data_IF_378138579895
#
_entry.id   IF_378138579895
#
_cell.length_a   1.000
_cell.length_b   1.000
_cell.length_c   1.000
_cell.angle_alpha   90.00
_cell.angle_beta   90.00
_cell.angle_gamma   90.00
#
_symmetry.space_group_name_H-M   'P 1'
#
loop_
_entity.id
_entity.type
_entity.pdbx_description
1 polymer ?
#
# COMPACT_ATOMS: atom_id res chain seq x y z
N UNK A 1 41.38 -5.07 -2.42
CA UNK A 1 39.66 -4.19 -2.90
C UNK A 1 39.87 -3.02 -1.05
N UNK A 2 39.79 -1.81 -1.55
CA UNK A 2 39.74 -1.12 -0.55
C UNK A 2 39.21 -1.28 0.63
N UNK A 3 39.07 -1.00 1.84
CA UNK A 3 37.86 -1.51 3.32
C UNK A 3 36.75 -0.43 2.86
N UNK A 4 37.18 0.81 1.96
CA UNK A 4 35.84 1.77 1.54
C UNK A 4 35.23 1.41 0.37
N UNK A 5 35.87 0.49 -0.57
CA UNK A 5 34.82 0.42 -1.85
C UNK A 5 33.85 -0.78 -0.98
N UNK A 6 34.89 -1.88 -0.14
CA UNK A 6 33.86 -3.38 0.16
C UNK A 6 32.65 -2.74 1.53
N UNK A 7 32.77 -1.38 2.26
CA UNK A 7 31.95 -0.85 3.13
C UNK A 7 30.79 -0.10 1.92
N UNK A 8 31.47 0.66 1.17
CA UNK A 8 30.33 0.98 0.28
C UNK A 8 29.53 -0.11 -0.78
N UNK A 9 30.03 -1.21 -1.18
CA UNK A 9 29.28 -2.64 -1.53
C UNK A 9 28.28 -3.09 -0.27
N UNK A 10 28.63 -3.32 0.58
CA UNK A 10 27.85 -3.46 2.06
C UNK A 10 26.82 -2.53 2.01
N UNK A 11 27.29 -1.16 1.94
CA UNK A 11 26.38 -0.15 2.33
C UNK A 11 25.16 -0.54 0.99
N UNK A 12 25.66 -0.63 0.10
CA UNK A 12 24.61 -0.65 -1.66
C UNK A 12 23.68 -1.64 -1.34
N UNK A 13 24.20 -3.19 -0.87
CA UNK A 13 23.44 -4.23 -0.81
C UNK A 13 22.58 -4.25 0.16
N UNK A 14 22.76 -3.55 1.72
CA UNK A 14 21.73 -3.55 2.57
C UNK A 14 20.50 -3.39 2.26
N UNK A 15 19.77 -2.53 1.67
CA UNK A 15 18.26 -2.13 0.70
C UNK A 15 17.90 -3.62 0.47
N UNK A 16 18.80 -4.26 -0.35
CA UNK A 16 18.38 -5.58 -0.97
C UNK A 16 18.36 -6.88 -0.07
N UNK A 17 18.80 -6.74 0.62
CA UNK A 17 18.84 -8.07 1.88
C UNK A 17 17.61 -7.56 2.88
N UNK A 18 17.57 -6.32 3.11
CA UNK A 18 16.41 -5.78 4.00
C UNK A 18 14.88 -6.19 3.19
N UNK A 19 15.03 -6.11 2.10
CA UNK A 19 13.52 -6.29 1.24
C UNK A 19 13.65 -7.48 0.99
N UNK A 20 14.75 -8.40 0.88
CA UNK A 20 14.47 -10.24 0.37
C UNK A 20 14.00 -10.99 1.77
N UNK A 21 14.91 -9.91 3.05
CA UNK A 21 14.68 -10.86 4.14
C UNK A 21 13.13 -10.30 5.08
N UNK A 22 12.83 -9.10 4.66
CA UNK A 22 11.29 -8.79 4.83
C UNK A 22 10.20 -9.34 3.98
N UNK A 23 10.11 -9.60 3.28
CA UNK A 23 10.06 -10.88 2.35
C UNK A 23 9.34 -12.05 2.37
N UNK A 24 10.56 -12.98 2.93
CA UNK A 24 10.10 -13.97 3.10
C UNK A 24 9.75 -14.09 4.95
N UNK A 25 10.24 -13.44 5.51
CA UNK A 25 9.57 -13.13 6.98
C UNK A 25 7.98 -13.05 6.86
N UNK A 26 7.10 -12.44 5.80
CA UNK A 26 6.40 -11.74 5.45
C UNK A 26 5.28 -13.02 4.92
N UNK A 27 6.11 -14.03 3.83
CA UNK A 27 5.88 -15.59 4.05
C UNK A 27 5.59 -16.09 4.44
N UNK A 28 6.18 -16.72 6.02
CA UNK A 28 6.26 -17.40 7.47
C UNK A 28 5.26 -16.55 8.42
N UNK A 29 5.41 -15.33 8.32
CA UNK A 29 4.16 -14.81 8.65
C UNK A 29 3.07 -14.43 7.90
N UNK A 30 2.65 -15.17 7.14
CA UNK A 30 1.35 -14.90 6.63
C UNK A 30 0.84 -16.47 6.71
N UNK A 31 2.04 -17.65 6.15
CA UNK A 31 1.32 -18.54 7.23
C UNK A 31 0.90 -19.05 8.75
N UNK A 32 1.35 -18.25 9.03
CA UNK A 32 1.26 -18.00 10.63
C UNK A 32 0.02 -17.63 10.75
N UNK A 33 -0.28 -16.23 10.44
CA UNK A 33 -1.51 -15.73 10.46
C UNK A 33 -2.83 -16.97 9.81
N UNK A 34 -2.37 -17.39 8.66
CA UNK A 34 -3.37 -18.58 7.74
C UNK A 34 -3.86 -19.48 9.11
N UNK A 35 -2.99 -20.33 9.95
CA UNK A 35 -3.16 -21.14 10.98
C UNK A 35 -3.96 -20.20 12.08
N UNK A 36 -4.01 -19.33 12.38
CA UNK A 36 -4.87 -18.41 13.27
C UNK A 36 -6.55 -18.19 12.86
N UNK A 37 -6.81 -18.14 11.62
CA UNK A 37 -7.68 -18.38 11.08
C UNK A 37 -8.91 -19.18 11.20
N UNK A 38 -7.77 -20.31 11.01
CA UNK A 38 -8.60 -22.22 10.99
C UNK A 38 -9.33 -22.29 12.34
N UNK A 39 -10.45 -23.40 12.01
CA UNK A 39 -11.40 -23.22 13.28
C UNK A 39 -10.59 -23.67 14.36
N UNK A 40 -11.32 -23.58 15.60
CA UNK A 40 -10.64 -24.23 16.69
C UNK A 40 -10.47 -25.37 17.09
N UNK A 41 -8.99 -25.99 17.07
CA UNK A 41 -8.92 -27.55 17.41
C UNK A 41 -9.29 -28.17 18.47
N UNK A 42 -9.65 -26.85 19.80
CA UNK A 42 -10.01 -27.52 20.84
C UNK A 42 -11.49 -27.56 21.42
N UNK A 43 -11.93 -28.86 21.59
CA UNK A 43 -13.37 -28.79 22.53
C UNK A 43 -14.11 -27.91 22.72
N UNK A 44 -13.07 -27.16 23.63
CA UNK A 44 -13.64 -25.97 25.12
C UNK A 44 -14.14 -24.88 23.91
N UNK A 45 -13.10 -24.33 23.45
CA UNK A 45 -13.66 -23.15 22.25
C UNK A 45 -14.49 -23.48 20.81
N UNK A 46 -14.82 -24.85 20.65
CA UNK A 46 -15.66 -25.29 19.95
C UNK A 46 -17.20 -24.63 20.45
N UNK A 47 -17.36 -25.17 21.72
CA UNK A 47 -18.53 -25.31 22.59
C UNK A 47 -18.62 -23.91 22.76
N UNK A 48 -17.73 -22.98 23.30
CA UNK A 48 -17.70 -20.94 22.62
C UNK A 48 -17.70 -20.32 21.72
N UNK A 49 -18.80 -20.36 20.76
CA UNK A 49 -18.24 -19.79 19.66
C UNK A 49 -17.53 -17.95 20.02
N UNK A 50 -18.79 -17.38 20.37
CA UNK A 50 -18.13 -15.86 20.74
C UNK A 50 -16.71 -16.11 21.34
N UNK A 51 -16.52 -16.52 21.97
CA UNK A 51 -15.48 -16.39 22.69
C UNK A 51 -13.75 -16.62 21.53
N UNK A 52 -14.42 -18.27 21.23
CA UNK A 52 -13.58 -19.10 19.84
C UNK A 52 -12.99 -17.41 18.88
N UNK A 53 -14.53 -16.59 18.60
CA UNK A 53 -13.98 -15.08 17.77
C UNK A 53 -13.22 -14.48 17.95
N UNK A 54 -13.23 -14.16 19.60
CA UNK A 54 -12.46 -12.72 20.15
C UNK A 54 -10.92 -13.36 20.31
N UNK A 55 -11.02 -14.56 21.00
CA UNK A 55 -9.57 -14.92 20.86
C UNK A 55 -8.85 -15.01 19.56
N UNK A 56 -9.51 -15.38 18.09
CA UNK A 56 -8.85 -15.47 16.90
C UNK A 56 -8.37 -13.95 16.68
N UNK A 57 -9.62 -13.07 17.37
CA UNK A 57 -8.72 -11.55 16.30
C UNK A 57 -8.07 -10.63 17.13
N UNK A 58 -7.83 -11.21 18.91
CA UNK A 58 -6.99 -10.72 19.10
C UNK A 58 -5.16 -11.39 18.86
N UNK A 59 -5.61 -12.78 18.27
CA UNK A 59 -4.31 -13.49 17.94
C UNK A 59 -3.78 -12.73 16.53
N UNK A 60 -4.84 -12.89 16.02
CA UNK A 60 -4.11 -12.19 14.15
C UNK A 60 -3.62 -10.92 15.06
N UNK A 61 -4.12 -10.17 15.64
CA UNK A 61 -3.88 -8.79 15.80
C UNK A 61 -2.43 -8.51 16.40
N UNK A 62 -2.27 -9.94 17.32
CA UNK A 62 -1.06 -9.48 18.34
C UNK A 62 0.22 -10.03 17.25
N UNK A 63 -0.02 -11.22 16.58
CA UNK A 63 0.63 -11.78 16.25
C UNK A 63 1.22 -10.83 14.27
N UNK A 64 0.32 -9.70 14.07
CA UNK A 64 0.83 -8.83 13.20
C UNK A 64 1.40 -7.53 13.58
N UNK A 65 0.95 -7.45 14.64
CA UNK A 65 1.92 -6.23 15.78
C UNK A 65 3.25 -6.70 16.38
N UNK A 66 3.39 -8.35 16.54
CA UNK A 66 4.39 -9.03 16.82
C UNK A 66 5.76 -8.55 15.57
N UNK A 67 5.11 -8.99 14.62
CA UNK A 67 6.10 -9.35 13.60
C UNK A 67 6.18 -7.88 12.89
N UNK A 68 5.36 -6.84 12.64
CA UNK A 68 5.88 -5.44 12.47
C UNK A 68 6.97 -5.02 13.47
N UNK A 69 6.54 -5.16 14.98
CA UNK A 69 7.74 -4.84 15.98
C UNK A 69 9.33 -5.78 15.88
N UNK A 70 9.35 -7.20 15.48
CA UNK A 70 10.54 -7.76 15.27
C UNK A 70 11.28 -7.09 14.04
N UNK A 71 10.31 -7.12 13.03
CA UNK A 71 10.70 -6.56 11.67
C UNK A 71 11.44 -4.99 12.15
N UNK A 72 10.97 -4.23 12.26
CA UNK A 72 11.34 -3.34 13.24
C UNK A 72 12.83 -2.89 13.86
N UNK A 73 12.49 -3.97 15.03
CA UNK A 73 14.00 -4.17 15.85
C UNK A 73 15.27 -4.83 15.10
N UNK A 74 15.24 -5.57 14.17
CA UNK A 74 16.11 -5.98 12.93
C UNK A 74 16.41 -5.33 11.42
N UNK A 75 15.73 -3.99 11.92
CA UNK A 75 16.39 -2.99 10.76
C UNK A 75 15.71 -3.45 9.33
N UNK A 76 14.90 -4.47 9.46
CA UNK A 76 13.85 -4.66 8.17
C UNK A 76 12.99 -3.65 8.03
N UNK A 77 12.23 -4.05 6.79
CA UNK A 77 11.16 -3.23 6.36
C UNK A 77 9.93 -3.78 6.59
N UNK A 78 9.17 -3.55 7.73
CA UNK A 78 7.88 -3.80 8.78
C UNK A 78 7.02 -3.44 7.70
N UNK A 79 6.53 -2.63 7.27
CA UNK A 79 5.39 -2.33 6.64
C UNK A 79 5.46 -3.69 4.91
N UNK A 80 6.69 -4.03 4.21
CA UNK A 80 6.61 -4.74 3.28
C UNK A 80 6.30 -6.47 3.84
N UNK A 81 6.86 -6.63 5.39
CA UNK A 81 6.25 -7.90 5.65
C UNK A 81 4.49 -8.13 5.74
N UNK A 82 4.31 -6.98 6.85
CA UNK A 82 3.00 -6.67 6.71
C UNK A 82 2.06 -7.24 5.50
N UNK A 83 2.45 -6.49 4.29
CA UNK A 83 1.45 -6.76 3.11
C UNK A 83 1.99 -8.05 2.55
N UNK A 84 2.94 -8.42 2.40
CA UNK A 84 3.24 -10.05 2.12
C UNK A 84 2.73 -10.75 2.86
N UNK A 85 2.58 -10.68 4.45
CA UNK A 85 1.82 -11.69 5.25
C UNK A 85 0.22 -11.37 5.16
N UNK A 86 -0.03 -10.16 4.82
CA UNK A 86 -1.31 -10.19 4.40
C UNK A 86 -2.27 -10.79 3.21
N UNK A 87 -1.29 -10.71 2.40
CA UNK A 87 -1.62 -10.99 0.61
C UNK A 87 -1.48 -12.10 0.78
N UNK A 88 -0.57 -13.34 1.38
CA UNK A 88 -0.57 -14.17 1.07
C UNK A 88 -1.42 -15.28 2.10
N UNK A 89 -1.81 -14.16 3.82
CA UNK A 89 -2.89 -15.28 4.32
C UNK A 89 -4.14 -14.85 3.52
N UNK A 90 -5.01 -13.79 2.90
CA UNK A 90 -5.87 -13.72 1.77
C UNK A 90 -5.73 -14.88 0.65
N UNK A 91 -5.03 -14.84 0.03
CA UNK A 91 -4.80 -15.66 -0.79
C UNK A 91 -4.47 -17.15 -1.36
N UNK A 92 -4.06 -17.72 -0.41
CA UNK A 92 -3.25 -19.17 -0.12
C UNK A 92 -4.31 -20.30 -0.02
N UNK A 93 -4.25 -21.45 -0.33
CA UNK A 93 -5.52 -22.29 -0.01
C UNK A 93 -5.64 -22.50 1.14
N UNK A 94 -7.28 -22.10 0.77
CA UNK A 94 -7.97 -22.41 2.43
C UNK A 94 -8.32 -23.49 2.78
N UNK A 95 -8.43 -24.14 4.61
CA UNK A 95 -9.00 -25.54 4.49
C UNK A 95 -10.06 -25.60 4.86
N UNK A 96 -10.88 -24.50 5.36
CA UNK A 96 -12.43 -24.27 5.63
C UNK A 96 -13.07 -23.16 4.29
N UNK A 97 -12.21 -23.20 3.24
CA UNK A 97 -12.86 -22.32 2.16
C UNK A 97 -13.09 -20.93 2.82
N UNK A 98 -14.63 -20.30 2.97
CA UNK A 98 -14.92 -18.78 2.60
C UNK A 98 -15.07 -18.65 4.09
N UNK A 99 -14.55 -19.29 5.69
CA UNK A 99 -15.11 -18.78 6.86
C UNK A 99 -13.87 -18.41 7.23
N UNK A 100 -13.00 -18.77 6.89
CA UNK A 100 -11.41 -18.42 7.02
C UNK A 100 -11.28 -16.62 5.93
N UNK A 101 -11.59 -16.38 5.36
CA UNK A 101 -11.64 -15.39 4.29
C UNK A 101 -12.57 -14.46 5.51
N UNK A 102 -13.79 -14.58 5.84
CA UNK A 102 -14.50 -13.82 6.33
C UNK A 102 -14.05 -14.03 8.03
N UNK A 103 -13.69 -14.72 8.49
CA UNK A 103 -13.01 -14.23 9.40
C UNK A 103 -11.84 -13.30 9.80
N UNK A 104 -10.75 -13.28 8.34
CA UNK A 104 -9.79 -12.25 7.84
C UNK A 104 -10.76 -10.76 8.06
N UNK A 105 -11.35 -10.63 7.18
CA UNK A 105 -12.37 -9.58 7.02
C UNK A 105 -13.41 -9.34 7.95
N UNK A 106 -13.63 -9.83 8.98
CA UNK A 106 -14.30 -9.56 10.42
C UNK A 106 -13.11 -8.50 11.32
N UNK A 107 -11.51 -8.93 11.08
CA UNK A 107 -10.80 -8.41 12.36
C UNK A 107 -10.60 -7.21 11.31
N UNK A 108 -10.85 -7.40 10.18
CA UNK A 108 -10.62 -5.75 9.34
C UNK A 108 -10.95 -5.23 9.71
N UNK A 109 -12.81 -5.26 9.18
CA UNK A 109 -13.86 -4.56 9.69
C UNK A 109 -13.89 -3.90 10.98
N UNK A 110 -13.47 -4.59 12.00
CA UNK A 110 -13.71 -3.97 14.17
C UNK A 110 -12.15 -3.16 14.25
N UNK A 111 -11.14 -3.38 13.10
CA UNK A 111 -10.12 -2.72 13.34
C UNK A 111 -9.99 -1.37 12.66
N UNK A 112 -10.12 -1.43 11.59
CA UNK A 112 -9.42 -0.42 10.19
C UNK A 112 -10.51 0.96 10.27
N UNK A 113 -11.30 1.21 10.90
CA UNK A 113 -12.10 2.54 11.02
C UNK A 113 -11.13 3.21 12.19
N UNK A 114 -10.81 2.36 13.04
CA UNK A 114 -9.77 2.97 14.55
C UNK A 114 -8.97 2.92 13.92
N UNK A 115 -7.99 2.67 12.89
CA UNK A 115 -6.83 2.81 12.72
C UNK A 115 -6.80 3.74 11.45
N UNK A 116 -7.73 3.80 10.55
CA UNK A 116 -7.70 4.96 9.57
C UNK A 116 -8.01 5.98 10.24
N UNK A 117 -8.62 6.46 11.46
CA UNK A 117 -9.60 7.61 11.69
C UNK A 117 -7.84 7.95 12.44
N UNK A 118 -7.01 7.36 13.40
CA UNK A 118 -6.16 7.69 13.67
C UNK A 118 -4.66 8.23 13.19
N UNK A 119 -5.01 7.19 11.87
CA UNK A 119 -3.84 7.32 10.91
C UNK A 119 -3.90 8.59 9.93
N UNK A 120 -4.99 8.64 9.59
CA UNK A 120 -5.44 10.46 8.79
C UNK A 120 -5.51 11.64 9.44
N UNK A 121 -6.08 11.33 10.95
CA UNK A 121 -5.78 12.02 11.43
C UNK A 121 -4.23 12.59 11.96
N UNK A 122 -3.53 11.80 12.04
CA UNK A 122 -2.12 12.14 12.19
C UNK A 122 -1.14 11.94 11.10
N UNK A 123 -1.64 11.79 9.86
CA UNK A 123 -1.24 12.43 8.55
C UNK A 123 -1.54 13.61 8.58
N UNK A 124 -3.12 14.52 8.57
CA UNK A 124 -3.63 15.35 8.51
C UNK A 124 -2.73 16.74 9.74
N UNK A 125 -2.27 16.07 10.74
CA UNK A 125 -1.44 17.00 11.79
C UNK A 125 -0.37 17.19 11.46
N UNK A 126 0.19 16.49 10.98
CA UNK A 126 1.70 16.61 9.78
C UNK A 126 1.98 17.30 8.85
N UNK A 127 0.43 17.93 8.44
CA UNK A 127 0.43 18.57 6.99
C UNK A 127 0.85 19.85 7.73
N UNK A 128 2.36 20.39 6.87
CA UNK A 128 2.44 22.39 7.65
C UNK A 128 2.38 22.95 6.40
N UNK A 129 0.99 23.46 6.42
CA UNK A 129 0.18 24.11 5.12
C UNK A 129 1.07 25.37 4.61
N UNK A 130 1.86 25.64 5.56
CA UNK A 130 2.83 26.62 5.12
C UNK A 130 4.14 26.58 4.31
N UNK A 131 4.69 25.15 4.50
CA UNK A 131 5.67 24.85 3.97
C UNK A 131 4.67 24.45 2.12
N UNK A 132 3.79 23.79 2.36
CA UNK A 132 3.04 23.59 0.91
C UNK A 132 2.86 24.96 0.14
N UNK A 133 2.39 25.69 0.63
CA UNK A 133 2.33 27.05 0.28
C UNK A 133 3.64 27.81 -0.60
N UNK A 134 4.64 27.93 0.16
CA UNK A 134 5.98 28.63 -0.07
C UNK A 134 6.56 27.48 -1.42
N UNK A 135 6.21 26.56 -0.99
CA UNK A 135 7.15 25.84 -2.20
C UNK A 135 6.14 24.73 -2.90
N UNK A 136 4.52 25.70 -3.21
CA UNK A 136 4.01 25.27 -4.18
C UNK A 136 4.39 24.77 -5.43
N UNK A 137 4.95 26.00 -5.82
CA UNK A 137 5.23 26.28 -7.65
C UNK A 137 6.07 24.84 -7.69
N UNK A 138 7.56 24.57 -7.00
CA UNK A 138 8.72 23.65 -7.19
C UNK A 138 7.66 21.96 -6.86
N UNK A 139 7.35 22.21 -5.97
CA UNK A 139 6.45 20.76 -5.74
C UNK A 139 5.12 20.00 -6.62
N UNK A 140 4.11 21.07 -7.50
CA UNK A 140 3.67 21.07 -8.67
C UNK A 140 4.33 20.50 -9.71
N UNK A 141 5.42 21.02 -10.20
CA UNK A 141 6.53 20.99 -11.37
C UNK A 141 7.36 19.77 -10.61
N UNK A 142 7.43 18.80 -9.70
CA UNK A 142 7.60 17.60 -9.08
C UNK A 142 6.43 16.75 -9.14
N UNK A 143 5.49 16.92 -8.89
CA UNK A 143 4.43 15.75 -9.15
C UNK A 143 4.31 15.74 -10.71
N UNK A 144 3.71 16.98 -11.30
CA UNK A 144 3.93 16.84 -12.74
C UNK A 144 4.97 15.76 -13.48
N UNK A 145 6.07 16.27 -13.30
CA UNK A 145 6.79 15.64 -13.86
C UNK A 145 6.87 13.81 -13.64
N UNK A 146 6.75 13.55 -12.15
CA UNK A 146 6.70 12.10 -11.60
C UNK A 146 4.81 11.62 -12.16
N UNK A 147 4.13 12.23 -12.31
CA UNK A 147 2.37 12.24 -13.09
C UNK A 147 3.28 11.56 -14.61
N UNK A 148 3.71 12.06 -15.49
CA UNK A 148 4.75 11.90 -16.56
C UNK A 148 5.53 10.34 -16.60
N UNK A 149 6.08 10.50 -15.12
CA UNK A 149 7.11 9.53 -15.53
C UNK A 149 6.19 8.15 -14.96
N UNK A 150 5.32 8.23 -13.89
CA UNK A 150 4.35 7.22 -13.93
C UNK A 150 3.37 6.70 -14.76
N UNK A 151 3.13 7.86 -15.71
CA UNK A 151 2.65 7.30 -17.18
C UNK A 151 3.06 6.49 -17.67
N UNK A 152 4.05 6.64 -18.05
CA UNK A 152 5.53 6.43 -18.90
C UNK A 152 5.73 4.81 -18.57
N UNK A 153 6.10 4.69 -17.22
CA UNK A 153 6.36 3.41 -16.50
C UNK A 153 5.72 2.35 -16.60
N UNK A 154 3.78 3.20 -16.22
CA UNK A 154 2.60 2.00 -16.44
C UNK A 154 2.68 1.34 -17.78
N UNK A 155 2.97 2.42 -18.81
CA UNK A 155 2.25 2.22 -20.33
C UNK A 155 3.37 0.84 -20.37
N UNK A 156 4.80 1.11 -20.13
CA UNK A 156 5.57 0.60 -20.89
C UNK A 156 5.48 -1.65 -20.05
N UNK A 157 5.12 -1.02 -18.74
CA UNK A 157 5.15 -2.47 -18.16
C UNK A 157 3.62 -3.04 -18.15
N UNK A 158 2.36 -2.53 -18.36
CA UNK A 158 1.12 -2.88 -19.15
C UNK A 158 1.62 -3.56 -20.24
N UNK A 159 2.28 -3.15 -21.35
CA UNK A 159 2.92 -3.38 -22.93
C UNK A 159 3.78 -4.47 -22.81
N UNK A 160 4.88 -4.71 -21.72
CA UNK A 160 5.42 -6.00 -21.34
C UNK A 160 4.45 -6.89 -21.24
N UNK A 161 3.35 -7.06 -20.59
CA UNK A 161 2.96 -8.33 -20.15
C UNK A 161 1.49 -8.08 -21.19
N UNK A 162 1.38 -7.43 -22.38
CA UNK A 162 0.49 -7.66 -23.06
C UNK A 162 -1.17 -7.06 -22.78
N UNK A 163 -1.10 -6.33 -21.80
CA UNK A 163 -2.24 -5.72 -20.94
C UNK A 163 -3.39 -5.29 -21.70
N UNK A 164 -4.73 -5.33 -21.80
CA UNK A 164 -5.34 -4.67 -22.58
C UNK A 164 -5.20 -2.87 -22.54
N UNK A 165 -5.92 -2.34 -23.62
CA UNK A 165 -5.26 -0.91 -23.71
C UNK A 165 -6.34 0.15 -22.97
N UNK A 166 -7.26 -0.72 -22.38
CA UNK A 166 -8.17 0.12 -21.53
C UNK A 166 -7.47 -0.26 -20.01
N UNK A 167 -7.20 -0.88 -20.05
CA UNK A 167 -6.05 -0.61 -18.56
C UNK A 167 -4.86 0.18 -19.01
N UNK A 168 -4.04 -0.26 -19.88
CA UNK A 168 -2.72 0.75 -20.19
C UNK A 168 -2.65 2.46 -20.06
N UNK A 169 -4.33 2.47 -20.46
CA UNK A 169 -4.47 4.29 -20.39
C UNK A 169 -4.47 5.00 -19.02
N UNK A 170 -5.12 3.66 -17.91
CA UNK A 170 -5.25 4.33 -16.54
C UNK A 170 -4.74 3.40 -15.10
N UNK A 171 -3.89 3.07 -15.74
CA UNK A 171 -3.17 1.85 -14.65
C UNK A 171 -2.26 2.89 -13.93
N UNK A 172 -1.51 3.93 -14.79
CA UNK A 172 -0.76 5.07 -13.77
C UNK A 172 -1.51 5.77 -12.34
N UNK A 173 -3.01 6.16 -12.96
CA UNK A 173 -3.57 7.00 -11.86
C UNK A 173 -3.56 6.12 -10.76
N UNK A 174 -3.65 5.32 -10.36
CA UNK A 174 -3.56 3.78 -9.45
C UNK A 174 -1.91 3.88 -8.61
N UNK A 175 -0.95 4.71 -9.24
CA UNK A 175 0.14 4.87 -8.45
C UNK A 175 0.24 6.06 -7.67
N UNK A 176 -0.17 7.08 -8.13
CA UNK A 176 -0.32 8.41 -8.16
C UNK A 176 0.17 8.81 -6.23
N UNK A 177 -0.83 7.98 -5.46
CA UNK A 177 -1.09 8.29 -4.28
C UNK A 177 0.28 7.93 -3.73
N UNK A 178 0.63 8.50 -2.50
CA UNK A 178 2.54 7.97 -2.22
C UNK A 178 1.72 8.12 -0.28
N UNK A 179 1.86 6.60 0.18
CA UNK A 179 1.92 6.60 1.89
C UNK A 179 2.69 6.84 2.94
N UNK A 180 2.36 6.38 3.79
CA UNK A 180 3.62 6.45 5.30
C UNK A 180 4.92 6.45 5.22
N UNK A 181 5.54 5.54 4.23
CA UNK A 181 6.66 4.85 4.27
C UNK A 181 7.67 6.44 3.25
N UNK A 182 6.88 6.99 2.42
CA UNK A 182 7.38 8.17 2.05
C UNK A 182 7.81 9.26 3.22
N UNK A 183 7.06 9.54 3.98
CA UNK A 183 7.03 10.14 5.21
C UNK A 183 8.17 9.63 5.87
N UNK A 184 7.56 8.59 6.00
CA UNK A 184 9.26 8.30 7.31
C UNK A 184 10.50 8.37 6.41
N UNK A 185 10.84 8.00 5.01
CA UNK A 185 12.04 8.35 4.26
C UNK A 185 12.21 9.44 4.26
N UNK A 186 11.11 10.70 4.65
CA UNK A 186 11.88 11.88 4.36
C UNK A 186 12.14 12.51 5.56
N UNK A 187 11.38 12.34 7.04
CA UNK A 187 12.30 12.44 8.82
C UNK A 187 13.70 11.65 8.58
N UNK A 188 13.79 10.35 8.11
CA UNK A 188 15.11 9.84 8.15
C UNK A 188 16.24 11.17 7.30
N UNK A 189 16.00 10.98 6.00
CA UNK A 189 16.69 12.14 5.44
C UNK A 189 16.94 13.30 5.92
N UNK A 190 15.65 14.11 6.61
CA UNK A 190 15.79 15.41 7.53
C UNK A 190 16.46 15.23 7.97
N UNK A 191 16.68 14.27 9.24
CA UNK A 191 17.77 13.63 10.70
C UNK A 191 19.07 13.59 9.84
N UNK A 192 19.05 12.81 8.77
CA UNK A 192 20.74 12.95 8.08
C UNK A 192 21.28 13.70 7.67
N UNK A 193 20.67 14.76 6.79
CA UNK A 193 21.47 15.99 6.42
C UNK A 193 20.40 17.39 7.06
N UNK A 194 21.66 17.72 8.21
CA UNK A 194 20.77 19.35 8.69
C UNK A 194 20.77 20.12 8.38
N UNK A 195 21.50 20.26 7.25
CA UNK A 195 21.88 21.72 6.60
C UNK A 195 20.89 21.99 5.36
N UNK A 196 20.02 20.79 4.95
CA UNK A 196 19.04 20.93 4.05
C UNK A 196 17.58 20.00 3.98
N UNK A 197 18.11 19.34 5.27
CA UNK A 197 16.81 17.96 4.83
C UNK A 197 15.56 18.89 4.99
N UNK A 198 15.86 19.81 6.44
CA UNK A 198 14.47 20.46 6.45
C UNK A 198 13.29 20.74 5.48
N UNK A 199 14.16 21.53 4.18
CA UNK A 199 14.08 22.48 3.46
C UNK A 199 13.59 21.54 2.51
N UNK A 200 14.47 20.31 2.38
CA UNK A 200 13.64 18.91 1.19
C UNK A 200 12.22 18.39 1.83
N UNK A 201 12.47 18.56 3.52
CA UNK A 201 11.04 17.31 3.72
C UNK A 201 9.98 18.23 3.83
N UNK A 202 10.05 19.72 4.07
CA UNK A 202 9.26 20.69 3.20
C UNK A 202 8.64 20.37 1.67
N UNK A 203 9.71 20.05 1.49
CA UNK A 203 8.83 20.12 -0.04
C UNK A 203 8.52 18.97 -0.07
N UNK A 204 9.13 17.58 0.19
CA UNK A 204 8.61 16.26 -0.42
C UNK A 204 7.33 16.37 0.52
N UNK A 205 6.91 16.73 1.68
CA UNK A 205 5.80 17.17 1.88
C UNK A 205 4.64 17.46 1.69
N UNK A 206 4.83 18.65 1.10
CA UNK A 206 3.84 18.96 -0.23
C UNK A 206 3.50 19.02 -0.95
N UNK A 207 4.61 17.70 -1.79
CA UNK A 207 4.50 16.84 -2.89
C UNK A 207 3.64 15.52 -2.81
N UNK A 208 4.11 15.56 -1.17
CA UNK A 208 3.13 14.22 -0.40
C UNK A 208 2.04 14.31 -0.66
N UNK A 209 1.74 15.68 0.31
CA UNK A 209 0.19 15.91 0.05
C UNK A 209 -0.75 16.55 -0.62
N UNK A 210 -0.21 17.03 -1.94
CA UNK A 210 -1.28 16.95 -3.05
C UNK A 210 -1.18 15.73 -3.78
N UNK A 211 -0.25 15.18 -4.01
CA UNK A 211 -0.48 13.44 -4.65
C UNK A 211 -1.60 12.84 -3.77
N UNK A 212 -1.79 12.97 -2.24
CA UNK A 212 -2.72 12.20 -1.26
C UNK A 212 -4.28 13.27 -1.58
N UNK A 213 -3.91 14.37 -2.07
CA UNK A 213 -5.39 14.83 -2.34
C UNK A 213 -5.69 14.43 -3.82
N UNK A 214 -4.96 14.24 -4.85
CA UNK A 214 -5.42 14.23 -6.35
C UNK A 214 -5.34 12.32 -6.31
N UNK A 215 -4.62 11.62 -5.47
CA UNK A 215 -4.27 10.07 -6.23
C UNK A 215 -6.26 9.54 -6.12
N UNK A 216 -6.85 9.70 -4.82
CA UNK A 216 -8.00 9.03 -4.23
C UNK A 216 -9.29 9.11 -5.43
N UNK A 217 -9.30 11.01 -5.80
CA UNK A 217 -9.56 10.92 -7.30
C UNK A 217 -10.08 10.31 -8.32
N UNK A 218 -7.96 10.15 -8.69
CA UNK A 218 -7.27 9.33 -9.88
C UNK A 218 -7.99 7.94 -9.51
N UNK A 219 -7.39 7.38 -8.50
CA UNK A 219 -7.63 5.94 -8.42
C UNK A 219 -9.58 5.38 -8.69
N UNK A 220 -10.45 6.30 -7.85
CA UNK A 220 -11.66 5.56 -8.07
C UNK A 220 -12.07 5.99 -9.77
N UNK A 221 -11.48 7.03 -10.31
CA UNK A 221 -11.61 7.48 -11.86
C UNK A 221 -10.91 6.44 -12.83
N UNK A 222 -9.88 5.35 -12.66
CA UNK A 222 -9.10 4.16 -13.55
C UNK A 222 -10.13 2.95 -12.87
N UNK A 223 -10.65 2.76 -11.85
CA UNK A 223 -11.22 1.47 -11.78
C UNK A 223 -12.77 1.95 -12.11
N UNK A 224 -13.23 3.12 -12.13
CA UNK A 224 -14.55 3.09 -13.14
C UNK A 224 -14.26 3.01 -14.66
N UNK A 225 -13.28 3.62 -14.63
CA UNK A 225 -13.26 3.93 -16.26
C UNK A 225 -12.75 1.62 -16.92
N UNK A 226 -12.62 1.30 -16.18
CA UNK A 226 -12.21 -0.14 -16.68
C UNK A 226 -13.34 -1.13 -16.20
N UNK A 227 -14.73 -0.12 -15.52
CA UNK A 227 -15.78 -1.16 -15.20
C UNK A 227 -15.68 -2.13 -13.99
N UNK A 228 -14.50 -2.24 -13.39
CA UNK A 228 -14.15 -2.67 -11.78
C UNK A 228 -15.09 -2.28 -10.67
N UNK A 229 -15.78 -1.19 -10.87
CA UNK A 229 -16.28 -0.10 -9.74
C UNK A 229 -17.74 -1.01 -9.35
N UNK A 230 -18.28 -1.53 -10.22
CA UNK A 230 -19.70 -2.17 -10.51
C UNK A 230 -20.62 -1.09 -10.64
N UNK A 231 -20.26 0.20 -10.97
CA UNK A 231 -21.39 1.40 -10.93
C UNK A 231 -21.02 1.54 -12.44
N UNK A 232 -21.95 1.44 -13.11
CA UNK A 232 -22.29 1.38 -14.87
C UNK A 232 -21.73 3.31 -15.10
N UNK A 233 -20.59 3.57 -16.05
CA UNK A 233 -19.94 4.75 -15.99
C UNK A 233 -20.74 5.86 -16.70
N UNK A 234 -22.02 5.52 -16.82
CA UNK A 234 -22.48 5.95 -18.33
C UNK A 234 -21.57 5.63 -19.95
N UNK A 235 -21.82 6.05 -21.10
CA UNK A 235 -21.34 5.57 -21.80
C UNK A 235 -19.64 6.34 -21.85
N UNK A 236 -18.98 5.63 -22.03
CA UNK A 236 -17.38 6.12 -21.95
C UNK A 236 -17.38 6.56 -23.48
N UNK A 237 -16.34 7.66 -23.96
CA UNK A 237 -16.27 7.51 -25.08
C UNK A 237 -16.15 7.04 -26.32
N UNK A 238 -15.41 5.73 -26.01
CA UNK A 238 -15.84 4.51 -27.12
C UNK A 238 -16.49 3.46 -26.99
N UNK A 239 -17.50 3.77 -26.12
CA UNK A 239 -19.11 2.76 -25.67
C UNK A 239 -19.87 4.03 -26.21
N UNK A 240 -20.05 5.03 -26.16
CA UNK A 240 -20.49 6.11 -26.73
C UNK A 240 -20.56 6.23 -28.80
N UNK A 241 -19.54 6.07 -29.06
CA UNK A 241 -19.59 5.59 -30.18
C UNK A 241 -19.73 4.30 -30.84
N UNK A 242 -19.93 3.09 -30.07
CA UNK A 242 -20.43 1.67 -30.23
C UNK A 242 -22.11 1.78 -29.79
N UNK A 243 -22.30 2.82 -29.02
CA UNK A 243 -23.77 2.99 -28.81
C UNK A 243 -24.58 3.76 -29.93
N UNK A 244 -23.76 4.56 -29.84
CA UNK A 244 -23.84 5.51 -31.77
C UNK A 244 -24.24 4.57 -32.94
N UNK A 245 -23.33 4.09 -33.05
CA UNK A 245 -23.31 2.99 -34.05
C UNK A 245 -24.34 1.72 -34.10
N UNK A 246 -24.58 1.53 -32.73
CA UNK A 246 -25.64 0.39 -32.77
C UNK A 246 -27.00 1.07 -33.00
N UNK A 247 -27.58 2.49 -32.92
CA UNK A 247 -28.37 2.84 -33.10
C UNK A 247 -28.38 3.39 -34.09
N UNK A 248 -27.80 3.62 -35.36
CA UNK A 248 -27.81 3.96 -36.78
C UNK A 248 -27.77 2.97 -37.47
N UNK A 249 -27.73 1.31 -36.97
CA UNK A 249 -28.34 0.35 -37.68
C UNK A 249 -29.62 -0.35 -37.38
#
# INVERSE_FOLDING_TARGET
VSLTAVAALVAFMHPVFSVATSSGLGVIAGFALGQCLKPPRTRMLANRPALARAVRCVQTLALSASSFWAAKTLGLEPLLLCVVAGALAANRQHVTGEEERERLESVLRASMPLVNVVFFTLAGCAVHLTSVYKSSVVATLLVGSRLLALYHAARIGCDAIGAPESHKRVAWMGYVTQAGVALGLVRTAAARFPQWGDEFGALMVATIVMNQLVGPPMFRAAIVSVGESGVDPGPTPDRALEVRSASEA
#
